data_IF_793571528029
#
_entry.id   IF_793571528029
#
_cell.length_a   1.000
_cell.length_b   1.000
_cell.length_c   1.000
_cell.angle_alpha   90.00
_cell.angle_beta   90.00
_cell.angle_gamma   90.00
#
_symmetry.space_group_name_H-M   'P 1'
#
loop_
_entity.id
_entity.type
_entity.pdbx_description
1 polymer ?
#
# COMPACT_ATOMS: atom_id res chain seq x y z
N UNK A 1 1.04 -1.68 10.86
CA UNK A 1 0.46 -0.23 9.87
C UNK A 1 0.99 -0.84 8.43
N UNK A 2 2.54 -1.41 8.13
CA UNK A 2 3.07 -1.22 6.67
C UNK A 2 1.79 -2.36 5.94
N UNK A 3 1.63 -3.46 6.41
CA UNK A 3 0.83 -4.69 6.07
C UNK A 3 -0.57 -4.23 5.40
N UNK A 4 -1.01 -3.15 6.03
CA UNK A 4 -1.94 -2.70 5.61
C UNK A 4 -1.62 -1.69 4.21
N UNK A 5 -1.10 -0.86 4.13
CA UNK A 5 -0.72 0.23 3.58
C UNK A 5 0.00 -0.65 1.99
N UNK A 6 0.65 -1.47 2.49
CA UNK A 6 1.81 -1.99 1.35
C UNK A 6 0.74 -3.10 0.90
N UNK A 7 -0.26 -3.47 1.27
CA UNK A 7 -1.19 -4.65 0.67
C UNK A 7 -1.22 -4.40 -0.80
N UNK A 8 -1.88 -2.64 -0.71
CA UNK A 8 -2.44 -2.70 -2.57
C UNK A 8 -1.30 -2.93 -3.90
N UNK A 9 -0.07 -1.70 -3.34
CA UNK A 9 1.12 -2.14 -4.45
C UNK A 9 1.90 -3.75 -4.55
N UNK A 10 2.32 -4.09 -2.95
CA UNK A 10 2.54 -5.84 -2.91
C UNK A 10 1.61 -6.24 -3.66
N UNK A 11 0.29 -6.88 -3.92
CA UNK A 11 -0.56 -7.52 -4.47
C UNK A 11 -0.58 -7.07 -6.18
N UNK A 12 -0.57 -5.68 -6.38
CA UNK A 12 -1.12 -5.53 -7.46
C UNK A 12 0.36 -5.73 -8.47
N UNK A 13 1.82 -5.33 -8.16
CA UNK A 13 2.91 -4.80 -8.58
C UNK A 13 3.61 -6.56 -8.40
N UNK A 14 3.11 -7.48 -7.78
CA UNK A 14 3.56 -8.95 -7.02
C UNK A 14 5.30 -8.51 -6.46
N UNK A 15 5.25 -7.38 -5.61
CA UNK A 15 6.05 -7.13 -4.59
C UNK A 15 6.83 -8.25 -3.76
N UNK A 16 7.09 -9.55 -4.25
CA UNK A 16 7.48 -10.71 -3.25
C UNK A 16 8.81 -10.89 -2.60
N UNK A 17 9.73 -10.29 -3.58
CA UNK A 17 11.29 -10.88 -3.78
C UNK A 17 11.95 -9.56 -4.05
N UNK A 18 12.17 -8.96 -3.38
CA UNK A 18 13.43 -7.87 -3.54
C UNK A 18 14.76 -8.23 -3.91
N UNK A 19 15.58 -8.09 -4.84
CA UNK A 19 16.71 -8.35 -4.59
C UNK A 19 17.61 -7.11 -3.87
N UNK A 20 17.28 -6.40 -3.68
CA UNK A 20 17.78 -5.03 -2.30
C UNK A 20 17.14 -4.32 -1.18
N UNK A 21 17.15 -4.24 -0.10
CA UNK A 21 16.71 -3.27 0.61
C UNK A 21 17.75 -2.41 1.44
N UNK A 22 17.51 -0.85 1.21
CA UNK A 22 18.33 -0.10 1.38
C UNK A 22 17.43 0.52 2.45
N UNK A 23 18.33 0.82 3.77
CA UNK A 23 18.03 2.07 4.54
C UNK A 23 18.30 3.02 4.16
N UNK A 24 17.47 4.66 3.24
CA UNK A 24 17.63 5.69 2.80
C UNK A 24 18.37 7.02 3.93
N UNK A 25 16.89 6.69 4.65
CA UNK A 25 17.03 7.99 5.92
C UNK A 25 16.50 7.15 7.42
N UNK A 26 16.89 7.01 8.34
CA UNK A 26 16.77 6.62 9.51
C UNK A 26 17.42 7.37 10.84
N UNK A 27 16.78 8.70 10.89
CA UNK A 27 16.97 9.44 12.13
C UNK A 27 16.41 9.18 13.59
N UNK A 28 17.36 9.42 14.64
CA UNK A 28 16.36 9.41 16.29
C UNK A 28 16.69 7.74 16.02
N UNK A 29 17.73 7.09 16.05
CA UNK A 29 18.66 6.11 16.24
C UNK A 29 19.47 6.02 17.94
N UNK A 30 19.03 5.46 18.98
CA UNK A 30 20.02 5.04 20.21
C UNK A 30 20.62 4.05 19.60
N UNK A 31 21.88 4.09 19.47
CA UNK A 31 22.43 2.28 18.85
C UNK A 31 22.23 1.52 19.97
N UNK A 32 21.85 0.46 19.58
CA UNK A 32 21.85 -0.87 20.86
C UNK A 32 20.53 -0.80 21.23
N UNK A 33 19.52 0.62 21.23
CA UNK A 33 18.46 0.57 22.35
C UNK A 33 16.82 0.91 21.75
N UNK A 34 17.32 1.06 20.47
CA UNK A 34 15.93 2.16 19.96
C UNK A 34 15.59 1.33 18.44
N UNK A 35 14.53 2.11 17.68
CA UNK A 35 13.88 1.69 16.67
C UNK A 35 13.96 3.45 16.29
N UNK A 36 14.44 3.34 15.00
CA UNK A 36 14.43 5.33 14.46
C UNK A 36 13.04 5.92 14.48
N UNK A 37 13.26 6.83 14.82
CA UNK A 37 12.23 7.89 15.17
C UNK A 37 11.45 7.96 13.67
N UNK A 38 11.72 8.05 12.77
CA UNK A 38 11.26 7.96 11.17
C UNK A 38 12.02 7.22 10.43
N UNK A 39 11.82 6.59 9.31
CA UNK A 39 12.66 5.72 8.53
C UNK A 39 11.68 5.76 7.38
N UNK A 40 13.09 6.19 6.24
CA UNK A 40 12.60 5.53 4.80
C UNK A 40 13.34 4.25 4.17
N UNK A 41 12.68 3.42 3.67
CA UNK A 41 13.44 1.81 3.07
C UNK A 41 12.94 2.36 1.73
N UNK A 42 14.16 1.75 0.90
CA UNK A 42 14.12 1.52 -0.55
C UNK A 42 14.27 -0.17 -0.67
N UNK A 43 13.22 -0.93 -1.82
CA UNK A 43 13.10 -1.83 -1.76
C UNK A 43 13.21 -2.00 -3.66
N UNK A 44 14.27 -3.07 -3.78
CA UNK A 44 14.73 -3.15 -5.67
C UNK A 44 14.10 -4.06 -5.63
N UNK A 45 13.41 -3.85 -7.27
CA UNK A 45 12.58 -5.81 -7.40
C UNK A 45 12.81 -5.79 -8.63
N UNK A 46 13.00 -7.14 -9.85
CA UNK A 46 13.54 -6.94 -10.66
C UNK A 46 12.33 -7.42 -11.68
N UNK A 47 12.72 -7.33 -12.61
CA UNK A 47 11.70 -7.76 -13.81
C UNK A 47 11.08 -8.96 -13.35
N UNK A 48 9.80 -9.31 -13.27
CA UNK A 48 8.96 -10.27 -12.81
C UNK A 48 7.46 -10.72 -13.49
N UNK A 49 7.19 -11.53 -13.87
CA UNK A 49 5.58 -11.81 -14.75
C UNK A 49 5.11 -11.16 -15.39
N UNK A 50 6.27 -10.41 -16.60
CA UNK A 50 5.80 -9.54 -17.59
C UNK A 50 5.83 -7.66 -16.79
N UNK A 51 5.80 -7.74 -15.31
CA UNK A 51 6.13 -6.19 -14.80
C UNK A 51 7.50 -5.97 -15.15
N UNK A 52 7.57 -4.49 -15.50
CA UNK A 52 9.05 -3.89 -14.92
C UNK A 52 9.71 -4.11 -13.84
N UNK A 53 10.64 -3.94 -13.88
CA UNK A 53 12.09 -3.77 -12.31
C UNK A 53 11.19 -2.69 -11.97
N UNK A 54 10.79 -2.57 -10.98
CA UNK A 54 10.84 -1.52 -10.51
C UNK A 54 11.13 -0.73 -8.86
N UNK A 55 11.31 0.23 -8.20
CA UNK A 55 11.81 0.51 -6.93
C UNK A 55 10.39 0.85 -6.07
N UNK A 56 10.16 0.16 -4.63
CA UNK A 56 8.87 0.42 -3.64
C UNK A 56 10.17 1.65 -2.39
N UNK A 57 9.18 2.33 -2.43
CA UNK A 57 9.74 3.54 -0.67
C UNK A 57 8.65 3.51 -0.05
N UNK A 58 9.07 2.89 0.77
CA UNK A 58 7.95 3.28 2.60
C UNK A 58 8.59 4.24 3.23
N UNK A 59 8.04 5.11 3.69
CA UNK A 59 8.30 6.54 4.28
C UNK A 59 7.48 6.28 6.06
N UNK A 60 7.83 6.64 6.85
CA UNK A 60 7.11 6.53 8.15
C UNK A 60 7.91 7.86 9.00
N UNK A 61 7.10 7.94 10.10
CA UNK A 61 7.42 8.74 10.86
C UNK A 61 7.90 10.57 10.68
N UNK A 62 7.07 10.51 9.83
CA UNK A 62 6.99 12.12 9.30
C UNK A 62 7.80 12.22 7.67
N UNK A 63 8.69 11.24 7.61
CA UNK A 63 9.77 11.04 6.21
C UNK A 63 8.41 11.28 5.23
N UNK A 64 8.73 12.13 4.14
CA UNK A 64 7.65 11.80 3.10
C UNK A 64 8.35 11.91 1.34
N UNK A 65 7.73 11.55 0.71
CA UNK A 65 8.36 11.43 -0.66
C UNK A 65 8.77 12.90 -1.21
N UNK A 66 9.63 13.00 -2.27
CA UNK A 66 10.13 14.32 -3.18
C UNK A 66 8.57 15.08 -3.01
N UNK A 67 9.05 16.53 -2.91
CA UNK A 67 7.32 17.48 -3.13
C UNK A 67 7.34 17.67 -4.48
N UNK A 68 8.55 17.67 -5.46
CA UNK A 68 7.67 17.23 -7.01
C UNK A 68 6.61 16.42 -7.06
N UNK A 69 6.52 15.27 -6.30
CA UNK A 69 5.94 13.95 -6.54
C UNK A 69 4.50 14.50 -6.05
N UNK A 70 4.42 15.01 -4.50
CA UNK A 70 3.81 15.57 -3.61
C UNK A 70 2.81 16.95 -4.60
N UNK A 71 3.33 17.55 -5.06
CA UNK A 71 3.02 18.05 -6.38
C UNK A 71 2.02 17.96 -7.28
N UNK A 72 2.35 16.63 -7.61
CA UNK A 72 1.25 16.15 -8.35
C UNK A 72 -0.17 15.51 -8.14
N UNK A 73 0.11 15.03 -6.80
CA UNK A 73 -1.25 14.62 -5.80
C UNK A 73 -2.49 15.72 -5.41
N UNK A 74 -3.80 15.40 -5.36
CA UNK A 74 -4.86 16.44 -5.37
C UNK A 74 -4.31 17.38 -4.57
N UNK A 75 -5.17 18.63 -4.64
CA UNK A 75 -4.74 19.70 -3.21
C UNK A 75 -5.43 19.32 -1.95
N UNK A 76 -6.56 18.35 -1.69
CA UNK A 76 -7.01 18.25 -0.63
C UNK A 76 -6.02 16.91 0.11
N UNK A 77 -5.92 16.17 -0.41
CA UNK A 77 -4.36 15.22 -0.57
C UNK A 77 -3.21 15.60 0.05
N UNK A 78 -2.68 17.08 -0.53
CA UNK A 78 -1.45 17.88 -0.32
C UNK A 78 -1.68 18.68 1.09
N UNK A 79 -2.90 19.27 1.42
CA UNK A 79 -3.15 19.64 2.52
C UNK A 79 -3.42 19.05 4.03
N UNK A 80 -4.02 17.65 3.76
CA UNK A 80 -3.68 16.66 4.85
C UNK A 80 -2.13 16.16 5.00
N UNK A 81 -1.08 16.32 4.22
CA UNK A 81 0.13 15.99 4.45
C UNK A 81 0.51 17.45 4.60
N UNK A 82 0.43 18.64 4.73
CA UNK A 82 0.73 20.08 4.76
C UNK A 82 0.02 20.01 6.92
N UNK A 83 -0.83 19.47 6.98
CA UNK A 83 -1.39 19.62 8.26
C UNK A 83 -0.73 18.16 9.15
N UNK A 84 -0.21 17.08 8.45
CA UNK A 84 0.52 16.07 9.37
C UNK A 84 1.89 16.56 9.78
N UNK A 85 2.75 17.56 8.76
CA UNK A 85 4.01 18.34 8.90
C UNK A 85 3.39 18.82 9.86
N UNK A 86 2.59 19.62 10.62
CA UNK A 86 2.11 20.87 11.50
C UNK A 86 2.26 20.17 12.87
N UNK A 87 2.40 18.78 12.75
CA UNK A 87 1.73 17.99 13.96
C UNK A 87 0.32 17.53 14.17
N UNK A 88 -0.46 17.90 13.25
CA UNK A 88 -1.61 17.46 13.33
C UNK A 88 -2.79 15.77 12.20
N UNK A 89 -2.56 15.27 13.04
CA UNK A 89 -3.04 13.79 12.58
C UNK A 89 -2.08 12.97 11.56
N UNK A 90 -2.69 11.81 10.99
CA UNK A 90 -1.56 11.35 10.18
C UNK A 90 -2.41 10.65 9.05
N UNK A 91 -1.79 10.86 8.25
CA UNK A 91 -1.70 10.22 6.49
C UNK A 91 -1.06 9.24 6.18
N UNK A 92 -2.10 8.56 6.02
CA UNK A 92 -1.53 7.39 4.78
C UNK A 92 -2.02 6.50 3.37
N UNK A 93 -1.39 7.06 2.83
CA UNK A 93 -1.56 6.38 1.60
C UNK A 93 -0.51 5.47 0.52
N UNK A 94 -0.86 4.80 -0.58
CA UNK A 94 -0.42 4.19 -1.40
C UNK A 94 0.10 4.88 -2.85
N UNK A 95 0.71 5.16 -2.74
CA UNK A 95 1.07 5.57 -4.80
C UNK A 95 1.90 5.26 -5.88
N UNK A 96 1.51 4.63 -6.97
CA UNK A 96 1.51 4.21 -7.79
C UNK A 96 2.06 5.23 -8.80
N UNK A 97 3.29 4.97 -9.25
CA UNK A 97 3.95 5.64 -10.39
C UNK A 97 4.20 5.33 -11.52
N UNK A 98 3.19 5.75 -12.39
CA UNK A 98 3.57 4.49 -13.72
C UNK A 98 4.05 5.51 -15.32
N UNK A 99 4.30 5.18 -16.17
CA UNK A 99 4.66 5.50 -17.01
C UNK A 99 3.69 6.71 -17.89
N UNK A 100 2.09 6.44 -17.15
CA UNK A 100 1.16 7.03 -18.43
C UNK A 100 0.27 8.13 -17.13
N UNK A 101 0.53 7.91 -15.60
CA UNK A 101 0.68 8.45 -14.25
C UNK A 101 0.37 8.10 -13.50
N UNK A 102 -0.52 8.61 -12.01
CA UNK A 102 -0.13 7.81 -10.94
C UNK A 102 -1.72 7.40 -10.84
N UNK A 103 -1.60 6.21 -9.50
CA UNK A 103 -2.84 6.02 -9.08
C UNK A 103 -2.21 6.15 -7.56
N UNK A 104 -3.42 6.77 -6.74
CA UNK A 104 -3.47 7.26 -5.22
C UNK A 104 -4.34 6.44 -5.08
N UNK A 105 -3.74 5.43 -3.95
CA UNK A 105 -4.94 5.49 -2.56
C UNK A 105 -4.81 5.63 -1.51
N UNK A 106 -5.77 6.66 -1.07
CA UNK A 106 -5.77 7.60 0.29
C UNK A 106 -5.86 7.09 1.44
N UNK A 107 -6.13 5.71 1.37
CA UNK A 107 -5.88 5.10 2.71
C UNK A 107 -5.20 3.66 3.33
N UNK A 108 -5.24 3.35 4.51
CA UNK A 108 -4.38 1.95 4.66
C UNK A 108 -4.92 0.60 3.68
N UNK A 109 -6.46 0.78 3.22
CA UNK A 109 -7.07 -0.51 3.14
C UNK A 109 -6.84 -0.62 1.35
N UNK A 110 -6.52 0.17 0.51
CA UNK A 110 -6.40 0.25 -0.65
C UNK A 110 -8.26 0.28 -1.20
N UNK A 111 -9.09 0.81 -0.55
CA UNK A 111 -10.36 0.18 -0.47
C UNK A 111 -10.89 1.20 -1.95
N UNK A 112 -9.87 2.38 -2.20
CA UNK A 112 -9.90 3.45 -3.32
C UNK A 112 -9.27 3.84 -3.83
N UNK A 113 -9.31 4.39 -5.13
CA UNK A 113 -8.01 4.70 -5.89
C UNK A 113 -8.71 6.24 -6.84
N UNK A 114 -7.34 6.96 -6.79
CA UNK A 114 -8.14 7.95 -7.92
C UNK A 114 -6.49 7.87 -9.01
N UNK A 115 -7.25 8.19 -9.98
CA UNK A 115 -6.16 7.78 -11.33
C UNK A 115 -5.62 9.48 -11.52
N UNK A 116 -4.27 9.76 -11.91
CA UNK A 116 -4.09 10.98 -12.25
C UNK A 116 -2.64 11.06 -13.16
N UNK A 117 -3.23 12.37 -14.20
CA UNK A 117 -4.00 13.26 -13.78
C UNK A 117 -5.55 13.22 -14.31
N UNK A 118 -6.31 13.42 -13.43
CA UNK A 118 -7.99 12.91 -13.82
C UNK A 118 -8.25 13.30 -15.07
N UNK A 119 -7.93 14.34 -16.53
CA UNK A 119 -7.78 14.33 -16.75
C UNK A 119 -8.12 13.87 -18.14
N UNK A 120 -6.96 12.67 -18.23
CA UNK A 120 -6.43 12.30 -18.92
C UNK A 120 -7.59 10.66 -18.65
N UNK A 121 -7.94 10.60 -17.97
CA UNK A 121 -9.05 9.34 -17.13
C UNK A 121 -10.15 9.20 -16.94
N UNK A 122 -11.14 10.17 -17.81
CA UNK A 122 -12.40 10.48 -17.54
C UNK A 122 -13.15 9.37 -18.49
N UNK A 123 -12.59 8.80 -19.12
CA UNK A 123 -13.03 7.52 -19.71
C UNK A 123 -13.12 6.04 -19.24
N UNK A 124 -12.38 6.11 -18.20
CA UNK A 124 -11.93 5.07 -18.03
C UNK A 124 -12.57 4.04 -17.22
N UNK A 125 -12.47 2.64 -17.58
CA UNK A 125 -14.09 2.16 -17.09
C UNK A 125 -12.98 1.12 -15.95
N UNK A 126 -13.72 0.98 -14.98
CA UNK A 126 -13.06 0.11 -13.58
C UNK A 126 -13.14 -1.09 -14.27
N UNK A 127 -12.34 -1.83 -13.94
CA UNK A 127 -12.31 -3.32 -14.50
C UNK A 127 -13.54 -4.14 -13.52
N UNK A 128 -13.72 -5.39 -14.27
CA UNK A 128 -15.04 -5.95 -13.35
C UNK A 128 -14.02 -7.06 -12.17
N UNK A 129 -14.66 -6.86 -11.13
CA UNK A 129 -13.54 -7.80 -10.54
C UNK A 129 -13.69 -9.42 -10.12
N UNK A 130 -12.42 -9.45 -10.08
CA UNK A 130 -12.22 -10.86 -10.80
C UNK A 130 -11.82 -12.02 -9.24
N UNK A 131 -11.20 -11.38 -8.32
CA UNK A 131 -11.40 -11.95 -6.48
C UNK A 131 -12.81 -12.44 -5.98
N UNK A 132 -12.70 -13.50 -6.01
CA UNK A 132 -13.93 -14.30 -5.28
C UNK A 132 -14.21 -13.07 -3.65
N UNK A 133 -15.39 -12.37 -3.47
CA UNK A 133 -15.77 -11.88 -2.40
C UNK A 133 -16.37 -12.95 -1.20
N UNK A 134 -15.59 -12.74 0.26
CA UNK A 134 -15.85 -14.32 0.79
C UNK A 134 -17.67 -13.80 0.94
N UNK A 135 -18.30 -15.06 1.02
CA UNK A 135 -19.70 -15.44 1.03
C UNK A 135 -20.22 -14.63 2.56
N UNK A 136 -19.55 -13.81 3.35
CA UNK A 136 -20.48 -13.62 4.46
C UNK A 136 -20.80 -12.37 4.56
N UNK A 137 -21.98 -12.17 4.94
CA UNK A 137 -22.57 -10.63 4.90
C UNK A 137 -22.06 -8.98 6.06
N UNK A 138 -21.44 -9.85 6.99
CA UNK A 138 -20.50 -8.80 8.12
C UNK A 138 -19.85 -8.25 7.52
N UNK A 139 -19.35 -7.16 8.41
CA UNK A 139 -18.16 -6.17 8.26
C UNK A 139 -17.12 -6.97 7.93
N UNK A 140 -15.73 -6.55 7.76
CA UNK A 140 -14.59 -6.45 6.66
C UNK A 140 -13.92 -7.61 8.04
N UNK A 141 -13.75 -7.65 9.70
CA UNK A 141 -12.85 -8.13 10.41
C UNK A 141 -14.04 -9.54 10.86
N UNK A 142 -14.90 -9.06 10.77
CA UNK A 142 -16.43 -10.23 11.13
C UNK A 142 -15.94 -11.59 9.60
N UNK A 143 -15.84 -10.91 8.34
CA UNK A 143 -15.63 -11.55 7.19
C UNK A 143 -14.22 -12.75 7.74
N UNK A 144 -13.07 -11.94 8.24
CA UNK A 144 -12.00 -12.11 8.05
C UNK A 144 -12.08 -13.77 9.38
N UNK A 145 -13.03 -13.91 10.35
CA UNK A 145 -12.73 -14.34 11.73
C UNK A 145 -13.73 -15.31 10.94
N UNK A 146 -14.93 -15.56 10.06
CA UNK A 146 -15.86 -16.16 9.78
C UNK A 146 -14.81 -16.71 8.85
N UNK A 147 -14.34 -16.41 7.81
CA UNK A 147 -13.40 -17.46 7.05
C UNK A 147 -12.25 -18.32 7.89
N UNK A 148 -11.52 -18.07 8.47
CA UNK A 148 -10.69 -19.01 9.62
C UNK A 148 -11.35 -19.92 9.94
N UNK A 149 -12.76 -19.51 10.87
CA UNK A 149 -13.33 -20.69 11.17
C UNK A 149 -14.24 -21.81 10.32
N UNK A 150 -14.67 -21.03 9.40
CA UNK A 150 -14.82 -22.02 8.32
C UNK A 150 -14.06 -23.07 7.70
N UNK A 151 -12.42 -22.19 7.83
CA UNK A 151 -11.71 -23.29 7.12
C UNK A 151 -11.09 -23.72 8.07
N UNK A 152 -11.34 -23.57 9.57
CA UNK A 152 -10.74 -25.12 10.39
C UNK A 152 -12.05 -25.74 9.97
N UNK A 153 -13.14 -25.63 10.00
CA UNK A 153 -14.23 -26.84 10.17
C UNK A 153 -14.08 -27.18 8.91
N UNK A 154 -13.08 -26.90 7.83
CA UNK A 154 -13.26 -27.79 6.13
C UNK A 154 -14.50 -27.58 5.23
N UNK A 155 -15.38 -26.45 6.04
CA UNK A 155 -16.46 -26.11 5.26
C UNK A 155 -16.00 -24.93 3.98
N UNK A 156 -15.18 -24.69 4.32
CA UNK A 156 -14.75 -23.05 3.30
C UNK A 156 -12.99 -22.78 3.18
N UNK A 157 -12.78 -23.15 1.83
CA UNK A 157 -11.54 -23.01 1.37
C UNK A 157 -10.87 -21.54 1.39
N UNK A 158 -10.11 -21.36 1.82
CA UNK A 158 -9.70 -19.68 1.96
C UNK A 158 -9.60 -19.56 0.28
N UNK A 159 -9.37 -17.93 0.34
CA UNK A 159 -9.20 -17.55 -0.85
C UNK A 159 -7.74 -17.58 -1.04
N UNK A 160 -7.03 -16.79 -2.24
CA UNK A 160 -5.67 -16.75 -2.32
C UNK A 160 -5.03 -15.37 -1.40
N UNK A 161 -6.02 -15.02 -0.54
CA UNK A 161 -5.47 -14.10 -0.19
C UNK A 161 -6.12 -13.87 1.41
N UNK A 162 -6.44 -14.86 2.25
CA UNK A 162 -6.88 -15.14 3.24
C UNK A 162 -5.56 -16.68 3.62
N UNK A 163 -4.62 -16.47 3.27
CA UNK A 163 -3.53 -17.71 3.63
C UNK A 163 -2.67 -16.98 3.92
N UNK A 164 -2.09 -17.89 5.06
CA UNK A 164 -0.52 -17.76 5.63
C UNK A 164 0.69 -17.59 4.79
N UNK A 165 0.33 -18.07 3.80
CA UNK A 165 1.47 -18.07 2.98
C UNK A 165 1.52 -16.77 2.04
N UNK A 166 0.11 -16.28 1.69
CA UNK A 166 0.09 -14.89 1.61
C UNK A 166 0.55 -13.81 2.39
N UNK A 167 0.57 -14.13 3.61
CA UNK A 167 0.27 -13.15 4.63
C UNK A 167 1.41 -13.03 5.58
N UNK A 168 2.67 -14.30 5.34
CA UNK A 168 4.02 -14.16 5.51
C UNK A 168 5.00 -14.11 4.87
#
# INVERSE_FOLDING_TARGET
MACHTCNLPVMGLDLWDPVAVTAVKNPGIVEGETFPGATTLMFEFPERGGLKACKFFWYDGGNLPSDELIAKLPEGFRKRIAAQKAGGGRTSAAVLVGSKGLLLSENDYGAAYTLLPEENYKDFKKPEPTIPRIPFKGGGDERQKWEFVESVRGTYKPGTLGNFGYAG
#
